data_IF_447202726773
#
_entry.id   IF_447202726773
#
_cell.length_a   1.000
_cell.length_b   1.000
_cell.length_c   1.000
_cell.angle_alpha   90.00
_cell.angle_beta   90.00
_cell.angle_gamma   90.00
#
_symmetry.space_group_name_H-M   'P 1'
#
loop_
_entity.id
_entity.type
_entity.pdbx_description
1 polymer ?
#
# COMPACT_ATOMS: atom_id res chain seq x y z
N UNK A 1 2.84 16.08 -9.10
CA UNK A 1 2.49 14.84 -9.00
C UNK A 1 3.51 14.51 -7.64
N UNK A 2 3.59 13.93 -6.69
CA UNK A 2 4.76 13.81 -5.87
C UNK A 2 4.70 12.24 -5.93
N UNK A 3 5.61 11.58 -5.29
CA UNK A 3 5.96 10.43 -5.53
C UNK A 3 5.07 9.58 -4.66
N UNK A 4 4.32 10.04 -3.68
CA UNK A 4 3.28 9.47 -2.88
C UNK A 4 1.82 9.70 -3.01
N UNK A 5 1.53 10.28 -4.29
CA UNK A 5 0.20 10.57 -4.94
C UNK A 5 0.79 9.45 -6.17
N UNK A 6 1.81 9.20 -6.86
CA UNK A 6 1.77 8.20 -7.91
C UNK A 6 1.23 6.59 -7.05
N UNK A 7 2.10 6.65 -5.73
CA UNK A 7 2.05 5.14 -5.14
C UNK A 7 0.75 5.08 -5.11
N UNK A 8 -0.30 6.01 -4.16
CA UNK A 8 -1.62 6.04 -3.93
C UNK A 8 -2.10 5.42 -5.39
N UNK A 9 -2.16 6.45 -6.20
CA UNK A 9 -2.82 6.46 -7.83
C UNK A 9 -2.48 4.71 -8.50
N UNK A 10 -1.60 4.57 -8.04
CA UNK A 10 -0.88 2.78 -8.61
C UNK A 10 -1.75 1.87 -7.69
N UNK A 11 -1.70 1.78 -6.36
CA UNK A 11 -2.11 0.92 -5.54
C UNK A 11 -3.84 1.07 -5.86
N UNK A 12 -4.50 1.80 -5.95
CA UNK A 12 -5.56 1.67 -6.20
C UNK A 12 -6.21 1.41 -7.75
N UNK A 13 -5.12 1.69 -8.81
CA UNK A 13 -5.53 0.86 -10.15
C UNK A 13 -5.24 -0.22 -10.29
N UNK A 14 -4.02 -1.08 -9.52
CA UNK A 14 -4.07 -2.10 -9.48
C UNK A 14 -5.20 -3.05 -8.79
N UNK A 15 -5.78 -2.46 -7.63
CA UNK A 15 -7.20 -3.02 -7.20
C UNK A 15 -8.01 -3.06 -8.03
N UNK A 16 -8.21 -1.89 -9.18
CA UNK A 16 -9.31 -2.27 -9.78
C UNK A 16 -8.82 -3.34 -10.52
N UNK A 17 -7.56 -2.93 -11.42
CA UNK A 17 -7.34 -4.10 -12.60
C UNK A 17 -7.57 -5.92 -12.08
N UNK A 18 -7.29 -5.71 -10.79
CA UNK A 18 -7.22 -7.18 -10.08
C UNK A 18 -8.64 -7.92 -10.25
N UNK A 19 -9.37 -6.82 -10.04
CA UNK A 19 -10.56 -6.71 -9.57
C UNK A 19 -10.43 -7.05 -8.09
N UNK A 20 -9.81 -6.34 -7.17
CA UNK A 20 -9.43 -6.94 -5.90
C UNK A 20 -10.56 -5.47 -4.79
N UNK A 21 -11.26 -5.93 -3.89
CA UNK A 21 -11.48 -5.32 -2.60
C UNK A 21 -10.52 -4.43 -1.65
N UNK A 22 -9.72 -5.55 -1.41
CA UNK A 22 -8.57 -5.27 -0.36
C UNK A 22 -7.08 -6.27 -0.53
N UNK A 23 -6.07 -5.69 0.00
CA UNK A 23 -4.82 -6.92 -0.18
C UNK A 23 -4.20 -6.55 0.94
N UNK A 24 -3.18 -7.06 1.59
CA UNK A 24 -2.65 -7.20 2.36
C UNK A 24 -1.10 -6.38 2.61
N UNK A 25 -0.41 -5.77 3.34
CA UNK A 25 0.47 -4.91 3.10
C UNK A 25 1.79 -5.72 2.62
N UNK A 26 1.92 -6.90 2.35
CA UNK A 26 2.79 -8.00 1.83
C UNK A 26 2.58 -7.96 0.44
N UNK A 27 1.26 -7.48 -0.05
CA UNK A 27 0.59 -7.94 -1.22
C UNK A 27 1.54 -6.19 -1.94
N UNK A 28 0.88 -5.81 -1.14
CA UNK A 28 1.14 -3.72 -1.39
C UNK A 28 2.76 -3.83 -1.74
N UNK A 29 3.84 -4.46 -0.67
CA UNK A 29 4.70 -4.12 -0.99
C UNK A 29 5.52 -4.74 -1.69
N UNK A 30 5.35 -6.02 -2.61
CA UNK A 30 5.30 -6.96 -3.59
C UNK A 30 4.87 -6.07 -4.70
N UNK A 31 3.65 -5.31 -4.93
CA UNK A 31 3.26 -4.63 -6.46
C UNK A 31 4.07 -3.30 -6.32
N UNK A 32 4.78 -2.70 -5.40
CA UNK A 32 5.74 -1.28 -5.43
C UNK A 32 7.23 -1.85 -5.86
N UNK A 33 7.08 -3.20 -5.46
CA UNK A 33 8.70 -3.29 -5.84
C UNK A 33 8.95 -3.93 -6.80
N UNK A 34 8.15 -4.87 -7.80
CA UNK A 34 7.64 -5.14 -8.58
C UNK A 34 7.56 -4.21 -9.94
N UNK A 35 6.93 -3.12 -9.70
CA UNK A 35 6.41 -1.88 -10.24
C UNK A 35 7.79 -0.81 -10.18
N UNK A 36 8.75 -0.89 -9.39
CA UNK A 36 10.68 -0.45 -9.15
C UNK A 36 9.84 1.07 -8.78
N UNK A 37 8.43 1.72 -7.71
CA UNK A 37 7.86 3.00 -7.63
C UNK A 37 9.10 3.66 -7.50
N UNK A 38 9.73 3.34 -6.03
CA UNK A 38 9.94 3.46 -4.53
C UNK A 38 11.89 2.61 -4.99
N UNK A 39 12.58 4.00 -4.45
CA UNK A 39 14.25 3.06 -4.69
C UNK A 39 14.69 1.64 -3.62
N UNK A 40 15.00 0.45 -3.92
CA UNK A 40 15.17 -0.59 -3.30
C UNK A 40 15.85 -0.14 -1.79
N UNK A 41 16.41 0.80 -1.66
CA UNK A 41 17.08 1.20 -0.43
C UNK A 41 16.01 1.24 0.71
N UNK A 42 14.86 2.37 -0.03
CA UNK A 42 13.76 2.43 0.87
C UNK A 42 12.90 0.90 1.42
N UNK A 43 12.80 0.22 1.04
CA UNK A 43 11.88 -0.69 1.22
C UNK A 43 12.65 -2.39 1.89
N UNK A 44 13.86 -2.30 2.33
CA UNK A 44 14.50 -3.64 3.13
C UNK A 44 13.69 -4.51 3.93
N UNK A 45 12.66 -3.78 5.07
CA UNK A 45 11.91 -4.03 5.74
C UNK A 45 10.25 -3.64 5.43
N UNK A 46 9.10 -4.24 5.55
CA UNK A 46 8.22 -3.41 5.11
C UNK A 46 7.82 -2.56 5.99
N UNK A 47 8.72 -1.74 6.93
CA UNK A 47 8.74 -1.07 7.77
C UNK A 47 7.68 0.62 6.64
N UNK A 48 8.68 0.99 5.53
CA UNK A 48 8.02 2.28 4.84
C UNK A 48 6.29 2.16 4.80
N UNK A 49 6.06 0.97 3.94
CA UNK A 49 4.50 0.86 3.97
C UNK A 49 3.97 0.89 4.93
N UNK A 50 4.44 0.17 5.81
CA UNK A 50 3.12 0.43 7.34
C UNK A 50 3.54 2.06 7.78
N UNK A 51 4.38 2.58 7.81
CA UNK A 51 4.72 3.55 7.98
C UNK A 51 3.77 4.42 7.63
N UNK A 52 3.69 4.22 6.11
CA UNK A 52 2.90 5.29 5.51
C UNK A 52 1.51 5.32 5.33
N UNK A 53 0.77 3.72 5.79
CA UNK A 53 -0.51 3.53 6.69
C UNK A 53 -0.43 4.09 8.07
N UNK A 54 0.51 4.30 8.90
CA UNK A 54 -0.01 4.52 9.93
C UNK A 54 -0.15 6.30 10.46
N UNK A 55 1.14 6.69 9.28
CA UNK A 55 1.07 7.98 9.00
C UNK A 55 -0.23 9.02 8.00
N UNK A 56 -1.28 7.91 7.94
CA UNK A 56 -2.21 8.25 6.89
C UNK A 56 -2.06 8.59 5.49
N UNK A 57 -0.73 8.38 5.07
CA UNK A 57 -0.37 8.72 3.92
C UNK A 57 -0.94 7.82 2.59
N UNK A 58 -0.90 6.37 2.91
CA UNK A 58 -1.33 5.68 1.85
C UNK A 58 -3.51 5.47 1.77
N UNK A 59 -3.71 6.08 0.78
CA UNK A 59 -5.39 5.51 0.44
C UNK A 59 -5.83 4.69 1.26
N UNK A 60 -6.87 4.15 1.72
CA UNK A 60 -7.36 2.99 2.03
C UNK A 60 -6.60 1.97 3.27
N UNK A 61 -5.80 2.84 3.65
CA UNK A 61 -4.81 1.95 4.81
C UNK A 61 -4.85 2.00 5.83
N UNK A 62 -5.45 0.89 6.42
CA UNK A 62 -6.15 0.90 7.21
C UNK A 62 -4.75 -0.08 8.95
N UNK A 63 -5.03 -0.38 9.68
CA UNK A 63 -4.26 -1.02 11.01
C UNK A 63 -6.04 -1.86 11.48
N UNK A 64 -6.18 -3.22 11.05
CA UNK A 64 -6.80 -4.21 11.44
C UNK A 64 -6.41 -4.35 13.09
N UNK A 65 -7.97 -3.97 14.19
CA UNK A 65 -7.59 -4.09 15.43
C UNK A 65 -7.15 -5.36 15.61
N UNK A 66 -6.09 -6.41 15.29
CA UNK A 66 -6.40 -7.73 15.65
C UNK A 66 -5.08 -7.92 16.58
N UNK A 67 -4.44 -9.07 17.81
CA UNK A 67 -3.58 -9.00 18.51
C UNK A 67 -2.14 -8.76 17.79
N UNK A 68 -2.38 -9.72 16.23
CA UNK A 68 -1.25 -9.45 15.30
C UNK A 68 -1.06 -8.10 14.44
N UNK A 69 -2.02 -7.34 14.53
CA UNK A 69 -1.55 -5.93 14.05
C UNK A 69 -0.95 -5.78 12.66
N UNK A 70 -2.43 -6.84 11.58
CA UNK A 70 -2.51 -6.69 10.49
C UNK A 70 -2.67 -5.25 9.74
N UNK A 71 -1.93 -5.03 8.74
CA UNK A 71 -2.49 -4.02 7.96
C UNK A 71 -2.97 -4.11 6.39
N UNK A 72 -3.84 -3.62 5.80
CA UNK A 72 -4.45 -3.55 4.64
C UNK A 72 -4.74 -2.41 4.00
N UNK A 73 -4.47 -2.90 2.56
CA UNK A 73 -4.73 -1.36 1.50
C UNK A 73 -6.40 -1.88 1.07
N UNK A 74 -7.47 -0.76 1.36
CA UNK A 74 -8.70 -1.09 0.94
C UNK A 74 -8.95 -0.65 -0.55
N UNK A 75 -9.72 -0.59 -1.54
CA UNK A 75 -10.31 0.17 -2.71
C UNK A 75 -10.96 0.93 -2.41
N UNK A 76 -10.88 2.64 -2.27
CA UNK A 76 -11.41 3.45 -2.49
C UNK A 76 -13.05 3.27 -3.44
N UNK A 77 -13.82 3.82 -2.90
CA UNK A 77 -15.18 3.94 -3.85
C UNK A 77 -14.86 5.35 -4.19
N UNK A 78 -15.10 5.29 -5.78
CA UNK A 78 -14.99 6.68 -6.28
C UNK A 78 -16.46 7.40 -6.23
#
# INVERSE_FOLDING_TARGET
MNQLDRLNAYLQDRLRDEGLAEVTLQEAARWIRDAELLPQRSFRRDGPLRFLIQAGWIQGGEQEPRPSGWYRIRRQRE
#
